data_IF_816489432178
#
_entry.id   IF_816489432178
#
_cell.length_a   1.000
_cell.length_b   1.000
_cell.length_c   1.000
_cell.angle_alpha   90.00
_cell.angle_beta   90.00
_cell.angle_gamma   90.00
#
_symmetry.space_group_name_H-M   'P 1'
#
loop_
_entity.id
_entity.type
_entity.pdbx_description
1 polymer ?
#
# COMPACT_ATOMS: atom_id res chain seq x y z
N UNK A 1 -18.03 -20.73 40.72
CA UNK A 1 -17.30 -19.73 40.35
C UNK A 1 -17.03 -20.48 39.31
N UNK A 2 -17.33 -19.00 37.42
CA UNK A 2 -17.29 -19.39 36.50
C UNK A 2 -15.66 -18.80 36.06
N UNK A 3 -15.18 -19.23 35.52
CA UNK A 3 -13.63 -18.68 34.72
C UNK A 3 -14.01 -19.42 33.42
N UNK A 4 -14.80 -17.93 32.78
CA UNK A 4 -14.37 -17.66 32.12
C UNK A 4 -13.79 -16.43 31.77
N UNK A 5 -12.83 -16.20 30.87
CA UNK A 5 -11.64 -15.06 30.65
C UNK A 5 -9.99 -15.79 30.10
N UNK A 6 -9.66 -15.96 28.91
CA UNK A 6 -9.54 -15.02 27.77
C UNK A 6 -9.52 -15.94 26.34
N UNK A 7 -10.17 -15.19 25.44
CA UNK A 7 -9.82 -15.90 24.17
C UNK A 7 -8.80 -15.16 23.45
N UNK A 8 -7.40 -15.69 23.37
CA UNK A 8 -6.43 -14.29 22.85
C UNK A 8 -7.11 -14.01 21.41
N UNK A 9 -7.20 -12.44 21.24
CA UNK A 9 -7.42 -12.21 19.82
C UNK A 9 -6.94 -12.62 18.33
N UNK A 10 -7.91 -12.57 17.45
CA UNK A 10 -7.15 -13.15 16.50
C UNK A 10 -5.87 -12.32 15.65
N UNK A 11 -5.22 -13.01 15.89
CA UNK A 11 -3.88 -12.53 15.01
C UNK A 11 -3.88 -12.25 13.99
N UNK A 12 -4.17 -10.64 14.16
CA UNK A 12 -3.92 -9.70 13.12
C UNK A 12 -2.30 -9.61 12.58
N UNK A 13 -2.18 -10.48 12.08
CA UNK A 13 -1.19 -10.58 10.62
C UNK A 13 -1.06 -9.87 9.70
N UNK A 14 -0.32 -8.88 9.55
CA UNK A 14 -0.64 -7.95 8.91
C UNK A 14 -0.59 -8.16 7.71
N UNK A 15 -2.07 -7.30 6.82
CA UNK A 15 -2.16 -8.28 5.45
C UNK A 15 -0.75 -7.41 4.74
N UNK A 16 -0.09 -8.71 3.76
CA UNK A 16 1.15 -8.14 3.11
C UNK A 16 0.79 -7.16 2.09
N UNK A 17 1.68 -6.07 1.94
CA UNK A 17 1.61 -5.09 1.08
C UNK A 17 2.74 -4.74 0.23
N UNK A 18 2.21 -4.38 -0.60
CA UNK A 18 3.08 -4.28 -2.38
C UNK A 18 4.65 -3.66 -2.17
N UNK A 19 5.27 -4.38 -1.79
CA UNK A 19 7.28 -3.85 -1.68
C UNK A 19 7.54 -2.99 -3.29
N UNK A 20 9.01 -2.37 -2.84
CA UNK A 20 9.94 -1.80 -4.16
C UNK A 20 9.79 -3.35 -5.21
N UNK A 21 10.17 -2.97 -6.22
CA UNK A 21 9.76 -3.66 -7.66
C UNK A 21 8.85 -4.79 -7.69
N UNK A 22 7.59 -4.76 -7.35
CA UNK A 22 6.50 -5.34 -7.29
C UNK A 22 5.34 -4.32 -7.90
N UNK A 23 4.55 -5.00 -8.80
CA UNK A 23 3.46 -4.41 -9.31
C UNK A 23 1.98 -4.24 -8.11
N UNK A 24 1.53 -2.97 -7.78
CA UNK A 24 0.77 -2.58 -7.21
C UNK A 24 -0.76 -1.94 -7.56
N UNK A 25 -1.92 -2.28 -7.29
CA UNK A 25 -2.70 -1.39 -7.67
C UNK A 25 -3.24 -0.23 -6.59
N UNK A 26 -3.27 0.91 -6.84
CA UNK A 26 -3.61 1.94 -6.14
C UNK A 26 -5.19 2.32 -6.43
N UNK A 27 -6.01 2.31 -5.37
CA UNK A 27 -7.49 2.20 -5.27
C UNK A 27 -7.69 4.13 -5.25
N UNK A 28 -7.22 4.46 -5.02
CA UNK A 28 -7.66 5.94 -4.82
C UNK A 28 -7.43 6.61 -6.17
N UNK A 29 -6.92 6.04 -7.22
CA UNK A 29 -6.25 6.60 -8.10
C UNK A 29 -6.53 5.75 -9.64
N UNK A 30 -6.99 4.58 -9.15
CA UNK A 30 -7.13 4.00 -9.86
C UNK A 30 -6.46 3.15 -10.77
N UNK A 31 -4.88 3.44 -10.55
CA UNK A 31 -3.81 2.92 -11.46
C UNK A 31 -3.36 2.04 -10.48
N UNK A 32 -2.72 1.25 -11.98
CA UNK A 32 -1.69 0.02 -11.35
C UNK A 32 -0.14 0.69 -11.79
N UNK A 33 0.97 0.36 -11.19
CA UNK A 33 2.09 0.44 -11.25
C UNK A 33 3.61 -0.02 -10.28
N UNK A 34 4.19 -0.12 -10.71
CA UNK A 34 5.36 -0.76 -9.98
C UNK A 34 6.03 0.18 -9.16
N UNK A 35 6.28 -0.50 -7.53
CA UNK A 35 6.59 0.30 -6.57
C UNK A 35 7.94 0.70 -6.99
N UNK A 36 8.19 1.73 -6.78
CA UNK A 36 9.75 1.90 -6.88
C UNK A 36 10.41 2.48 -5.17
N UNK A 37 9.88 3.14 -4.62
CA UNK A 37 10.31 2.97 -3.01
C UNK A 37 9.24 3.57 -2.02
N UNK A 38 9.19 3.27 -0.54
CA UNK A 38 8.44 3.40 0.00
C UNK A 38 9.31 4.00 1.45
N UNK A 39 8.76 5.35 1.70
CA UNK A 39 9.12 6.20 2.76
C UNK A 39 8.46 6.49 3.46
N UNK A 40 8.81 6.67 5.14
CA UNK A 40 8.11 7.43 6.10
C UNK A 40 7.78 8.77 5.59
N UNK A 41 6.90 8.69 5.73
CA UNK A 41 6.23 10.22 5.88
C UNK A 41 7.16 11.25 6.80
N UNK A 42 7.42 11.39 7.33
CA UNK A 42 8.25 12.08 8.59
C UNK A 42 9.58 12.63 8.08
N UNK A 43 10.31 11.67 7.05
CA UNK A 43 11.03 11.91 6.18
C UNK A 43 11.33 12.77 4.68
N UNK A 44 9.86 13.94 4.54
CA UNK A 44 9.37 13.90 3.31
C UNK A 44 8.89 15.24 3.52
N UNK A 45 9.04 16.09 2.38
CA UNK A 45 8.08 17.50 3.02
C UNK A 45 7.03 17.19 1.28
N UNK A 46 5.59 17.14 2.04
CA UNK A 46 4.42 17.28 0.48
C UNK A 46 3.69 17.71 1.69
N UNK A 47 2.60 18.46 0.82
CA UNK A 47 1.37 19.65 0.81
C UNK A 47 0.66 18.59 1.10
N UNK A 48 0.02 17.57 0.85
CA UNK A 48 -0.90 16.21 0.66
C UNK A 48 -1.03 15.27 2.31
N UNK A 49 -2.19 15.42 2.67
CA UNK A 49 -2.04 14.81 4.38
C UNK A 49 -2.09 13.40 3.83
N UNK A 50 -1.78 12.16 4.14
CA UNK A 50 -1.85 10.82 3.76
C UNK A 50 -2.03 10.19 5.30
N UNK A 51 -3.57 9.15 5.27
CA UNK A 51 -3.95 8.51 6.03
C UNK A 51 -2.78 7.45 6.84
N UNK A 52 -2.09 7.02 6.36
CA UNK A 52 -0.59 6.42 6.47
C UNK A 52 0.73 7.12 6.69
N UNK A 53 1.53 6.53 7.46
CA UNK A 53 2.76 7.34 8.01
C UNK A 53 3.51 6.74 6.80
N UNK A 54 3.37 6.10 5.94
CA UNK A 54 4.10 5.59 4.85
C UNK A 54 3.43 6.07 3.85
N UNK A 55 4.75 6.45 2.81
CA UNK A 55 3.81 6.93 1.10
C UNK A 55 5.02 5.77 0.36
N UNK A 56 4.24 5.32 -0.73
CA UNK A 56 4.93 4.76 -2.10
C UNK A 56 4.95 5.54 -3.32
N UNK A 57 6.05 5.09 -3.70
CA UNK A 57 5.99 5.77 -5.43
C UNK A 57 6.04 4.63 -6.21
N UNK A 58 5.17 5.26 -7.10
CA UNK A 58 4.63 4.38 -8.08
C UNK A 58 4.73 4.64 -9.46
N UNK A 59 5.55 4.18 -10.20
CA UNK A 59 5.52 4.45 -11.97
C UNK A 59 4.87 2.96 -13.03
N UNK A 60 4.52 3.73 -14.14
CA UNK A 60 3.54 3.07 -14.84
C UNK A 60 4.68 2.07 -15.37
N UNK A 61 4.32 0.88 -15.67
CA UNK A 61 5.23 -0.12 -16.05
C UNK A 61 5.42 -0.02 -17.79
N UNK A 62 5.39 0.40 -18.36
CA UNK A 62 5.38 0.86 -19.57
C UNK A 62 6.57 2.18 -20.31
N UNK A 63 6.65 2.57 -18.84
CA UNK A 63 7.23 4.15 -18.25
C UNK A 63 6.05 5.22 -18.23
N UNK A 64 6.18 6.31 -17.98
CA UNK A 64 6.10 7.62 -17.79
C UNK A 64 5.88 8.12 -15.97
N UNK A 65 4.63 8.91 -16.03
CA UNK A 65 5.29 9.81 -14.88
C UNK A 65 5.09 9.24 -13.29
N UNK A 66 5.32 9.11 -12.44
CA UNK A 66 5.85 8.82 -11.36
C UNK A 66 4.56 9.18 -10.46
N UNK A 67 3.93 8.60 -9.74
CA UNK A 67 2.85 9.64 -8.49
C UNK A 67 2.93 8.72 -7.10
N UNK A 68 2.63 9.39 -6.06
CA UNK A 68 2.39 9.02 -4.81
C UNK A 68 1.14 8.50 -4.05
N UNK A 69 1.26 6.98 -3.25
CA UNK A 69 0.27 6.43 -3.21
C UNK A 69 0.44 6.27 -1.34
N UNK A 70 -0.52 6.25 -0.50
CA UNK A 70 -0.39 5.44 0.30
C UNK A 70 -0.14 4.39 0.37
N UNK A 71 1.01 3.86 1.09
CA UNK A 71 1.32 2.70 0.93
C UNK A 71 0.52 1.55 2.03
N UNK A 72 -0.26 1.69 2.48
CA UNK A 72 -1.05 0.70 3.40
C UNK A 72 -2.15 0.43 2.91
N UNK A 73 -3.07 1.81 1.84
CA UNK A 73 -4.03 1.43 0.70
C UNK A 73 -3.88 0.56 -0.78
N UNK A 74 -2.44 0.26 -0.71
CA UNK A 74 -2.08 -0.31 -2.03
C UNK A 74 -2.40 -1.79 -1.81
N UNK A 75 -2.64 -2.25 -2.99
CA UNK A 75 -2.86 -3.85 -2.70
C UNK A 75 -2.26 -4.74 -4.21
N UNK A 76 -2.12 -6.10 -4.39
CA UNK A 76 -1.68 -6.59 -5.12
C UNK A 76 -2.79 -6.78 -6.46
N UNK A 77 -2.67 -6.16 -7.47
CA UNK A 77 -3.71 -6.17 -8.77
C UNK A 77 -4.35 -7.37 -8.50
N UNK A 78 -5.95 -7.83 -8.97
CA UNK A 78 -6.95 -8.71 -8.89
C UNK A 78 -6.29 -9.35 -10.84
N UNK A 79 -6.18 -10.16 -11.11
CA UNK A 79 -6.56 -10.50 -12.79
C UNK A 79 -7.15 -9.70 -13.49
N UNK A 80 -7.16 -9.04 -13.84
CA UNK A 80 -7.49 -7.48 -14.89
C UNK A 80 -7.16 -6.39 -14.37
N UNK A 81 -6.80 -5.98 -13.30
CA UNK A 81 -6.47 -4.61 -12.60
C UNK A 81 -5.22 -4.33 -13.48
N UNK A 82 -4.21 -5.36 -14.41
CA UNK A 82 -3.38 -5.30 -15.23
C UNK A 82 -3.74 -4.55 -16.46
N UNK A 83 -3.94 -3.67 -16.37
CA UNK A 83 -4.23 -2.81 -18.08
C UNK A 83 -3.10 -2.35 -18.60
N UNK A 84 -2.88 -3.36 -19.66
CA UNK A 84 -1.98 -2.87 -20.67
C UNK A 84 -1.18 -2.02 -21.00
#
# INVERSE_FOLDING_TARGET
MNHQLHQPYPNHRPVPVPAPGQVAYDPVSGRTGVVQAVHSVAELLFDHRMTSDRVAFLRPERGGVEWTADAAALRFPADGERTF
#
